data_IF_099834340298
#
_entry.id   IF_099834340298
#
_cell.length_a   1.000
_cell.length_b   1.000
_cell.length_c   1.000
_cell.angle_alpha   90.00
_cell.angle_beta   90.00
_cell.angle_gamma   90.00
#
_symmetry.space_group_name_H-M   'P 1'
#
loop_
_entity.id
_entity.type
_entity.pdbx_description
1 polymer ?
#
# COMPACT_ATOMS: atom_id res chain seq x y z
N UNK A 1 -17.14 25.21 -10.14
CA UNK A 1 -17.82 23.51 -9.90
C UNK A 1 -19.03 23.54 -8.45
N UNK A 2 -19.68 24.38 -8.33
CA UNK A 2 -20.94 24.08 -7.31
C UNK A 2 -21.17 22.82 -7.31
N UNK A 3 -21.06 21.91 -5.89
CA UNK A 3 -21.66 20.72 -5.72
C UNK A 3 -20.21 19.82 -5.04
N UNK A 4 -19.10 20.49 -5.57
CA UNK A 4 -18.00 19.24 -4.79
C UNK A 4 -18.16 18.91 -3.39
N UNK A 5 -17.89 17.57 -3.24
CA UNK A 5 -18.21 17.49 -1.82
C UNK A 5 -16.64 16.93 -1.43
N UNK A 6 -16.34 17.28 0.18
CA UNK A 6 -15.40 16.53 0.74
C UNK A 6 -15.16 15.33 1.43
N UNK A 7 -14.94 14.14 1.10
CA UNK A 7 -14.76 12.98 1.56
C UNK A 7 -13.23 12.64 1.45
N UNK A 8 -12.62 11.25 1.71
CA UNK A 8 -11.54 10.63 2.18
C UNK A 8 -11.64 9.83 1.00
N UNK A 9 -10.21 9.56 0.45
CA UNK A 9 -10.49 8.42 -0.95
C UNK A 9 -9.78 7.51 -0.85
N UNK A 10 -10.32 6.57 -1.67
CA UNK A 10 -9.52 5.05 -1.88
C UNK A 10 -8.94 5.61 -2.93
N UNK A 11 -7.76 5.18 -3.16
CA UNK A 11 -6.73 5.20 -3.71
C UNK A 11 -5.99 3.82 -4.63
N UNK A 12 -6.14 3.77 -5.61
CA UNK A 12 -5.26 2.32 -6.37
C UNK A 12 -4.65 2.90 -7.38
N UNK A 13 -2.62 2.21 -6.83
CA UNK A 13 -1.64 2.35 -7.76
C UNK A 13 -1.56 0.83 -8.51
N UNK A 14 -1.42 0.21 -9.41
CA UNK A 14 -1.60 -1.35 -10.07
C UNK A 14 -0.67 -1.03 -11.04
N UNK A 15 -0.45 -2.33 -11.83
CA UNK A 15 0.23 -1.97 -13.11
C UNK A 15 1.22 -2.89 -13.26
N UNK A 16 2.19 -3.06 -14.17
CA UNK A 16 3.25 -3.90 -14.36
C UNK A 16 4.59 -3.14 -14.22
N UNK A 17 4.54 -1.48 -14.62
CA UNK A 17 5.51 -0.76 -14.29
C UNK A 17 6.22 -0.79 -13.12
N UNK A 18 7.32 -0.15 -13.07
CA UNK A 18 7.79 0.55 -12.07
C UNK A 18 7.17 1.68 -11.81
N UNK A 19 6.90 2.28 -10.24
CA UNK A 19 6.20 3.46 -9.37
C UNK A 19 5.33 3.68 -8.73
N UNK A 20 4.82 2.03 -8.69
CA UNK A 20 3.34 2.06 -7.78
C UNK A 20 3.53 2.30 -6.67
N UNK A 21 4.79 1.97 -5.60
CA UNK A 21 4.92 1.80 -4.02
C UNK A 21 5.82 3.37 -4.26
N UNK A 22 6.22 3.87 -4.67
CA UNK A 22 6.89 5.35 -5.34
C UNK A 22 6.06 6.95 -4.98
N UNK A 23 5.00 6.45 -5.93
CA UNK A 23 3.89 7.04 -5.67
C UNK A 23 3.08 7.45 -4.31
N UNK A 24 2.77 5.84 -3.80
CA UNK A 24 2.32 6.20 -2.68
C UNK A 24 3.37 6.75 -1.54
N UNK A 25 4.56 6.46 -1.54
CA UNK A 25 5.48 7.25 -0.83
C UNK A 25 5.40 8.99 -1.10
N UNK A 26 5.72 9.13 -2.39
CA UNK A 26 5.09 10.91 -2.85
C UNK A 26 3.97 11.31 -2.05
N UNK A 27 2.95 10.57 -1.86
CA UNK A 27 1.32 11.24 -1.08
C UNK A 27 2.01 11.33 -0.40
N UNK A 28 2.11 9.99 0.63
CA UNK A 28 2.98 10.34 2.00
C UNK A 28 3.68 11.46 2.60
N UNK A 29 4.78 11.59 1.72
CA UNK A 29 5.23 12.86 2.03
C UNK A 29 4.52 14.31 1.95
N UNK A 30 3.48 14.20 1.01
CA UNK A 30 2.61 15.20 0.24
C UNK A 30 1.97 15.64 1.78
N UNK A 31 0.96 14.43 2.06
CA UNK A 31 0.58 14.78 3.62
C UNK A 31 1.00 14.75 4.65
N UNK A 32 1.81 14.55 4.89
CA UNK A 32 2.85 14.71 6.21
C UNK A 32 3.40 16.22 6.23
N UNK A 33 3.67 16.56 4.75
CA UNK A 33 4.17 17.96 4.85
C UNK A 33 2.74 19.14 4.89
N UNK A 34 1.95 18.36 4.97
CA UNK A 34 0.75 19.29 5.41
C UNK A 34 0.25 19.00 6.71
N UNK A 35 0.78 18.28 7.18
CA UNK A 35 0.58 18.10 9.24
C UNK A 35 -0.02 17.02 9.14
N UNK A 36 -0.54 15.80 8.61
CA UNK A 36 -1.33 14.99 8.16
C UNK A 36 -0.68 13.97 9.04
N UNK A 37 -0.92 13.64 9.70
CA UNK A 37 -0.90 12.15 10.14
C UNK A 37 -1.00 10.90 9.32
N UNK A 38 0.12 9.57 9.07
CA UNK A 38 0.33 9.04 8.09
C UNK A 38 0.61 7.96 8.72
N UNK A 39 0.55 6.63 8.16
CA UNK A 39 1.01 5.42 8.50
C UNK A 39 1.08 4.45 7.07
N UNK A 40 2.10 3.79 6.94
CA UNK A 40 2.40 3.17 5.65
C UNK A 40 2.76 1.15 6.29
N UNK A 41 1.49 0.44 5.69
CA UNK A 41 1.79 -1.22 5.73
C UNK A 41 2.35 -1.49 4.96
N UNK A 42 3.24 -2.40 4.59
CA UNK A 42 3.88 -2.70 3.70
C UNK A 42 3.85 -4.57 3.91
N UNK A 43 3.13 -4.49 2.95
CA UNK A 43 2.64 -6.68 2.85
C UNK A 43 3.90 -7.09 1.96
N UNK A 44 4.49 -8.38 2.25
CA UNK A 44 5.63 -8.87 1.63
C UNK A 44 6.64 -8.72 2.42
N UNK A 45 7.00 -7.62 2.74
CA UNK A 45 8.29 -7.18 3.25
C UNK A 45 8.77 -7.43 4.67
N UNK A 46 10.16 -8.05 4.66
CA UNK A 46 10.84 -8.41 5.69
C UNK A 46 10.47 -7.91 7.02
N UNK A 47 9.76 -8.56 8.18
CA UNK A 47 9.91 -7.43 9.41
C UNK A 47 11.00 -6.61 9.85
N UNK A 48 12.27 -7.12 9.31
CA UNK A 48 13.70 -6.63 9.75
C UNK A 48 14.31 -5.70 8.43
N UNK A 49 13.18 -5.20 7.62
CA UNK A 49 13.50 -4.59 6.89
C UNK A 49 14.07 -3.15 6.99
N UNK A 50 14.83 -2.51 6.37
CA UNK A 50 15.17 -1.29 6.62
C UNK A 50 15.93 -0.51 5.17
N UNK A 51 14.74 -0.49 4.22
CA UNK A 51 14.54 0.00 2.48
C UNK A 51 15.01 1.34 3.29
N UNK A 52 14.98 2.18 1.94
CA UNK A 52 15.64 3.84 2.23
C UNK A 52 14.20 4.61 2.47
N UNK A 53 12.92 4.18 2.33
CA UNK A 53 11.82 4.88 2.91
C UNK A 53 11.63 4.79 4.41
N UNK A 54 12.18 3.36 4.75
CA UNK A 54 11.68 2.98 6.39
C UNK A 54 12.71 4.34 6.92
N UNK A 55 14.03 4.03 6.65
CA UNK A 55 15.04 5.35 7.36
C UNK A 55 15.06 6.86 7.16
N UNK A 56 14.04 7.03 5.92
CA UNK A 56 13.49 8.57 5.95
C UNK A 56 12.35 8.87 6.79
N UNK A 57 11.36 7.87 6.99
CA UNK A 57 10.39 8.11 7.69
C UNK A 57 10.58 7.87 9.15
N UNK A 58 11.23 7.56 9.50
CA UNK A 58 11.79 7.26 10.76
C UNK A 58 12.51 8.20 11.55
N UNK A 59 13.22 9.26 10.27
CA UNK A 59 13.52 10.87 10.55
C UNK A 59 12.30 11.33 10.55
N UNK A 60 11.19 11.56 10.09
CA UNK A 60 10.07 12.27 9.86
C UNK A 60 9.39 12.07 10.80
N UNK A 61 9.32 10.90 11.87
CA UNK A 61 8.32 11.03 13.02
C UNK A 61 7.32 10.17 11.90
N UNK A 62 7.66 8.96 10.76
CA UNK A 62 6.21 8.24 10.27
C UNK A 62 6.45 7.12 10.82
N UNK A 63 5.31 6.59 10.54
CA UNK A 63 5.65 4.76 11.22
C UNK A 63 5.41 4.28 9.80
N UNK A 64 6.25 3.41 9.17
CA UNK A 64 6.26 2.47 8.51
C UNK A 64 6.09 1.19 8.71
N UNK A 65 5.70 0.05 8.34
CA UNK A 65 5.26 -1.16 9.57
C UNK A 65 5.57 -2.06 8.14
N UNK A 66 6.79 -2.91 8.28
CA UNK A 66 6.83 -4.21 7.16
C UNK A 66 6.13 -5.52 7.72
N UNK A 67 5.29 -5.74 6.77
CA UNK A 67 4.40 -7.33 6.96
C UNK A 67 4.52 -8.23 6.18
N UNK A 68 5.76 -9.25 6.68
CA UNK A 68 6.02 -10.21 6.36
C UNK A 68 7.00 -10.93 6.21
N UNK A 69 7.90 -11.72 5.76
CA UNK A 69 9.46 -12.23 5.51
C UNK A 69 9.68 -11.98 4.77
N UNK A 70 9.75 -11.39 3.69
CA UNK A 70 10.33 -10.48 2.83
C UNK A 70 10.26 -11.10 1.25
N UNK A 71 9.63 -12.47 1.36
CA UNK A 71 9.67 -13.90 0.36
C UNK A 71 8.46 -14.29 0.47
N UNK A 72 7.56 -14.09 -0.25
CA UNK A 72 5.99 -14.18 0.14
C UNK A 72 5.87 -15.81 -0.95
N UNK A 73 6.89 -16.10 -1.13
CA UNK A 73 7.25 -17.57 -2.71
C UNK A 73 7.78 -18.72 -2.08
N UNK A 74 8.66 -18.56 -1.10
CA UNK A 74 9.43 -19.30 -0.30
C UNK A 74 8.89 -20.15 0.64
N UNK A 75 7.72 -20.06 0.92
CA UNK A 75 7.05 -21.23 2.02
C UNK A 75 5.68 -21.29 1.76
N UNK A 76 5.42 -22.60 2.59
CA UNK A 76 4.33 -23.02 2.19
C UNK A 76 3.25 -21.96 2.19
N UNK A 77 1.48 -22.39 1.34
CA UNK A 77 0.86 -21.43 1.49
C UNK A 77 -0.04 -21.02 2.19
N UNK A 78 -0.27 -21.74 3.12
CA UNK A 78 -1.18 -21.56 4.34
C UNK A 78 -0.01 -20.83 5.23
N UNK A 79 1.48 -20.57 5.71
CA UNK A 79 2.43 -19.66 6.23
C UNK A 79 2.25 -18.46 5.51
N UNK A 80 1.94 -18.26 4.38
CA UNK A 80 1.67 -16.98 3.82
C UNK A 80 0.71 -16.84 3.76
N UNK A 81 -0.56 -17.46 3.98
CA UNK A 81 -1.77 -16.97 4.05
C UNK A 81 -2.11 -16.17 6.08
N UNK A 82 -1.44 -17.06 6.69
CA UNK A 82 -1.51 -16.71 8.29
C UNK A 82 -0.79 -15.47 7.68
N UNK A 83 0.46 -14.91 7.67
CA UNK A 83 1.21 -13.55 7.65
C UNK A 83 0.77 -12.80 7.34
N UNK A 84 -0.12 -12.94 5.96
CA UNK A 84 -1.05 -11.93 5.45
C UNK A 84 -2.45 -11.20 6.63
N UNK A 85 -2.99 -11.94 7.29
CA UNK A 85 -3.85 -12.79 7.43
C UNK A 85 -3.62 -11.65 9.31
N UNK A 86 -2.49 -12.17 10.11
CA UNK A 86 -1.62 -11.20 10.92
C UNK A 86 -1.71 -9.95 10.05
N UNK A 87 -0.72 -9.21 9.43
CA UNK A 87 -0.41 -8.10 8.65
C UNK A 87 -2.07 -7.45 8.46
N UNK A 88 -3.06 -8.01 7.81
CA UNK A 88 -4.78 -7.56 7.93
C UNK A 88 -5.05 -7.32 8.93
N UNK A 89 -5.11 -7.63 10.12
CA UNK A 89 -5.29 -7.61 11.46
C UNK A 89 -4.95 -6.09 11.87
N UNK A 90 -3.30 -5.49 11.71
CA UNK A 90 -2.90 -5.05 12.08
C UNK A 90 -3.54 -3.51 11.20
N UNK A 91 -3.77 -3.87 9.74
CA UNK A 91 -4.16 -2.95 8.65
C UNK A 91 -6.03 -2.71 8.96
N UNK A 92 -6.38 -3.21 9.26
CA UNK A 92 -8.39 -2.96 9.70
C UNK A 92 -7.58 -2.29 10.97
N UNK A 93 -7.18 -2.48 12.07
CA UNK A 93 -6.89 -1.10 13.14
C UNK A 93 -6.55 -0.02 12.54
N UNK A 94 -5.57 -0.07 12.25
CA UNK A 94 -4.87 1.46 11.30
C UNK A 94 -6.45 1.98 10.48
N UNK A 95 -6.78 1.26 9.50
CA UNK A 95 -8.31 1.75 8.91
C UNK A 95 -9.67 2.96 9.70
N UNK A 96 -9.61 1.22 10.49
CA UNK A 96 -10.60 2.01 11.93
C UNK A 96 -10.47 2.61 12.89
N UNK A 97 -9.33 2.89 12.82
CA UNK A 97 -8.81 3.67 13.77
C UNK A 97 -9.82 4.68 14.28
N UNK A 98 -9.62 5.81 15.41
CA UNK A 98 -10.64 7.14 15.18
C UNK A 98 -10.35 8.16 14.68
N UNK A 99 -10.85 9.17 14.16
CA UNK A 99 -10.59 9.73 12.92
C UNK A 99 -9.53 10.20 13.22
N UNK A 100 -9.22 11.05 14.54
CA UNK A 100 -7.97 11.48 14.72
C UNK A 100 -6.64 10.91 14.99
N UNK A 101 -6.71 9.55 14.88
CA UNK A 101 -5.20 8.78 15.03
C UNK A 101 -4.70 9.15 13.19
N UNK A 102 -5.02 8.83 12.04
CA UNK A 102 -4.74 8.86 11.36
C UNK A 102 -5.45 9.81 9.79
N UNK A 103 -5.07 10.69 9.03
CA UNK A 103 -5.68 10.98 8.16
C UNK A 103 -5.67 10.22 6.95
N UNK A 104 -4.65 9.62 6.66
CA UNK A 104 -4.01 8.80 5.45
C UNK A 104 -2.90 6.98 5.89
N UNK A 105 -4.07 5.83 5.05
CA UNK A 105 -3.01 5.01 6.01
C UNK A 105 -3.19 3.85 4.51
N UNK A 106 -1.88 3.49 4.18
CA UNK A 106 -0.84 3.15 3.28
C UNK A 106 -1.20 1.53 2.98
N UNK A 107 -1.50 1.10 2.18
CA UNK A 107 -1.45 -0.12 2.12
C UNK A 107 -0.55 -0.91 1.04
N UNK A 108 0.85 -1.03 1.68
CA UNK A 108 2.11 -1.40 0.25
C UNK A 108 1.91 -2.69 -0.10
N UNK A 109 1.45 -3.19 -1.45
CA UNK A 109 1.80 -4.18 -1.63
C UNK A 109 0.14 -5.31 -1.73
N UNK A 110 -0.69 -4.64 -0.99
CA UNK A 110 -1.69 -5.66 -0.73
C UNK A 110 -2.27 -6.49 -1.68
N UNK A 111 -2.36 -6.04 -3.14
CA UNK A 111 -2.83 -6.80 -4.15
C UNK A 111 -2.91 -7.84 -4.22
N UNK A 112 -1.34 -7.98 -3.64
CA UNK A 112 -1.10 -9.90 -4.17
C UNK A 112 -1.29 -10.61 -3.19
N UNK A 113 -2.22 -9.94 -1.56
CA UNK A 113 -2.82 -10.91 -1.23
C UNK A 113 -3.82 -11.73 -1.53
N UNK A 114 -4.56 -10.29 -2.03
CA UNK A 114 -5.73 -10.54 -2.46
C UNK A 114 -6.00 -11.44 -3.50
N UNK A 115 -4.96 -11.02 -4.45
CA UNK A 115 -4.37 -12.24 -5.76
C UNK A 115 -4.74 -13.40 -5.61
N UNK A 116 -3.83 -13.91 -4.11
CA UNK A 116 -3.42 -15.19 -4.15
C UNK A 116 -5.04 -16.37 -3.01
N UNK A 117 -6.03 -14.99 -2.96
CA UNK A 117 -6.85 -15.37 -2.14
C UNK A 117 -6.72 -16.04 -0.64
N UNK A 118 -5.50 -15.29 -0.11
CA UNK A 118 -4.78 -15.27 1.55
C UNK A 118 -6.14 -14.32 2.29
N UNK A 119 -6.51 -13.07 1.46
CA UNK A 119 -7.48 -12.63 1.72
C UNK A 119 -8.67 -12.12 0.81
N UNK A 120 -9.80 -12.43 0.83
CA UNK A 120 -10.66 -12.10 0.38
C UNK A 120 -11.18 -10.53 -0.12
N UNK A 121 -11.67 -10.28 -1.27
CA UNK A 121 -11.90 -8.74 -1.56
C UNK A 121 -12.91 -8.13 -0.77
N UNK A 122 -13.56 -9.05 -0.56
CA UNK A 122 -15.18 -8.50 0.10
C UNK A 122 -15.14 -7.73 1.57
N UNK A 123 -13.68 -8.77 2.07
CA UNK A 123 -13.48 -8.29 3.75
C UNK A 123 -12.59 -7.09 3.24
N UNK A 124 -11.98 -6.37 2.44
CA UNK A 124 -11.10 -5.73 2.33
C UNK A 124 -12.15 -4.20 1.85
N UNK A 125 -12.71 -4.74 1.32
CA UNK A 125 -13.91 -3.44 0.48
C UNK A 125 -15.49 -3.29 2.30
N UNK A 126 -15.63 -4.33 2.76
CA UNK A 126 -16.60 -3.46 3.90
C UNK A 126 -14.92 -2.95 4.88
N UNK A 127 -13.94 -3.00 4.95
CA UNK A 127 -13.42 -2.44 6.22
C UNK A 127 -13.56 -1.21 5.57
N UNK A 128 -13.03 -0.89 4.20
CA UNK A 128 -12.59 0.34 3.69
C UNK A 128 -14.31 0.93 3.77
N UNK A 129 -15.40 0.52 3.48
CA UNK A 129 -16.73 1.19 3.71
C UNK A 129 -17.10 1.90 4.91
N UNK A 130 -16.32 0.96 5.94
CA UNK A 130 -16.35 1.58 7.69
C UNK A 130 -15.38 2.14 7.83
N UNK A 131 -14.55 2.28 7.14
CA UNK A 131 -13.64 3.57 7.69
C UNK A 131 -14.26 5.05 7.85
N UNK A 132 -13.52 6.23 8.63
CA UNK A 132 -14.03 7.37 8.89
C UNK A 132 -13.78 8.23 7.95
N UNK A 133 -15.30 9.18 7.78
CA UNK A 133 -15.75 9.77 5.76
C UNK A 133 -14.36 10.33 6.14
N UNK A 134 -13.30 10.78 6.54
CA UNK A 134 -11.99 11.58 5.69
C UNK A 134 -11.27 10.93 5.62
N UNK A 135 -10.82 9.60 5.91
CA UNK A 135 -9.57 8.89 5.68
C UNK A 135 -9.42 8.39 4.42
N UNK A 136 -8.28 8.87 4.21
CA UNK A 136 -7.34 8.50 3.13
C UNK A 136 -7.06 7.03 3.12
N UNK A 137 -6.86 6.41 2.15
CA UNK A 137 -6.53 4.73 1.60
C UNK A 137 -5.79 4.87 0.25
N UNK A 138 -4.46 4.05 0.55
CA UNK A 138 -3.88 4.15 -0.73
C UNK A 138 -3.34 2.42 -0.77
N UNK A 139 -3.61 1.80 -1.70
CA UNK A 139 -3.62 0.27 -2.12
C UNK A 139 -2.62 0.17 -3.54
N UNK A 140 -1.41 -0.33 -3.21
CA UNK A 140 -0.50 -0.60 -3.96
C UNK A 140 -0.47 -2.16 -4.65
N UNK A 141 0.38 -2.64 -5.46
CA UNK A 141 0.92 -3.44 -6.40
C UNK A 141 -0.07 -4.29 -7.59
N UNK A 142 0.33 -5.22 -7.93
CA UNK A 142 -0.01 -5.89 -9.36
C UNK A 142 -0.90 -6.76 -9.28
N UNK A 143 -1.62 -6.75 -10.33
CA UNK A 143 -2.94 -7.63 -10.42
C UNK A 143 -3.29 -6.97 -9.07
N UNK A 144 -4.43 -5.96 -9.31
CA UNK A 144 -5.63 -5.62 -8.48
C UNK A 144 -6.82 -5.94 -9.48
N UNK A 145 -7.66 -6.56 -8.28
CA UNK A 145 -8.60 -7.33 -9.18
C UNK A 145 -10.07 -6.23 -9.32
N UNK A 146 -10.47 -6.47 -10.27
CA UNK A 146 -11.81 -5.64 -11.02
C UNK A 146 -12.26 -4.68 -10.23
N UNK A 147 -12.92 -5.81 -9.02
CA UNK A 147 -13.80 -5.29 -7.76
C UNK A 147 -12.91 -4.08 -7.13
N UNK A 148 -11.84 -4.35 -6.78
CA UNK A 148 -11.10 -2.67 -6.09
C UNK A 148 -11.26 -1.94 -7.14
N UNK A 149 -10.56 -2.13 -8.39
CA UNK A 149 -10.74 -1.28 -9.58
C UNK A 149 -12.56 -0.32 -9.57
N UNK A 150 -13.17 -0.66 -9.47
CA UNK A 150 -14.46 -0.23 -9.94
C UNK A 150 -14.59 0.39 -8.34
N UNK A 151 -14.22 -0.03 -7.33
CA UNK A 151 -15.24 0.58 -5.79
C UNK A 151 -14.26 2.16 -5.44
N UNK A 152 -12.85 2.04 -6.04
CA UNK A 152 -11.91 2.83 -5.60
C UNK A 152 -12.21 4.30 -6.81
N UNK A 153 -12.32 5.32 -5.77
CA UNK A 153 -12.06 6.61 -5.80
C UNK A 153 -11.18 7.35 -7.29
N UNK A 154 -9.80 6.64 -6.92
CA UNK A 154 -8.78 7.04 -8.17
C UNK A 154 -8.28 5.93 -8.66
N UNK A 155 -7.94 5.12 -9.80
CA UNK A 155 -7.13 3.77 -10.03
C UNK A 155 -6.10 4.61 -10.93
N UNK A 156 -4.91 4.37 -11.18
CA UNK A 156 -4.08 4.64 -11.54
C UNK A 156 -2.86 2.90 -12.39
N UNK A 157 -2.85 3.29 -13.44
CA UNK A 157 -2.33 1.85 -14.18
C UNK A 157 -0.94 2.41 -14.70
N UNK A 158 0.22 2.02 -14.18
CA UNK A 158 1.64 2.26 -13.99
C UNK A 158 1.86 1.01 -15.10
N UNK A 159 1.81 1.42 -16.10
CA UNK A 159 2.16 0.50 -17.92
C UNK A 159 3.88 0.68 -17.82
N UNK A 160 4.63 -0.62 -17.97
CA UNK A 160 5.96 -0.70 -18.78
C UNK A 160 6.18 -0.52 -19.93
N UNK A 161 6.71 1.06 -19.88
CA UNK A 161 6.82 1.03 -21.61
C UNK A 161 8.77 1.07 -21.54
N UNK A 162 9.39 0.61 -20.70
CA UNK A 162 10.82 0.18 -20.59
C UNK A 162 11.23 -0.12 -19.24
N UNK A 163 11.93 -0.99 -18.89
CA UNK A 163 12.26 -1.01 -17.46
C UNK A 163 14.08 -1.19 -17.73
N UNK A 164 14.77 -0.90 -17.14
CA UNK A 164 16.50 -0.98 -16.95
C UNK A 164 16.58 -2.12 -16.79
N UNK A 165 16.36 -3.10 -16.07
CA UNK A 165 16.70 -4.80 -15.89
C UNK A 165 16.16 -5.60 -17.28
N UNK A 166 15.08 -5.22 -17.80
CA UNK A 166 14.91 -6.23 -19.28
C UNK A 166 15.14 -5.43 -20.33
N UNK A 167 15.08 -4.13 -20.41
CA UNK A 167 15.79 -3.91 -21.35
C UNK A 167 17.11 -3.71 -21.92
N UNK A 168 17.87 -3.58 -21.07
CA UNK A 168 19.10 -3.15 -20.91
C UNK A 168 20.00 -4.15 -19.99
N UNK A 169 19.23 -5.24 -18.97
CA UNK A 169 20.02 -5.70 -18.29
C UNK A 169 21.09 -4.87 -17.12
N UNK A 170 20.55 -3.55 -16.58
CA UNK A 170 20.83 -3.01 -15.45
C UNK A 170 20.42 -3.26 -13.87
N UNK A 171 20.99 -3.93 -13.53
CA UNK A 171 20.97 -4.07 -12.00
C UNK A 171 20.19 -3.15 -11.11
N UNK A 172 19.21 -3.66 -10.17
CA UNK A 172 18.86 -2.71 -8.97
C UNK A 172 19.84 -1.60 -8.59
N UNK A 173 19.46 -0.54 -8.20
CA UNK A 173 20.39 0.62 -7.79
C UNK A 173 19.99 1.06 -6.42
N UNK A 174 20.92 1.29 -4.79
CA UNK A 174 20.54 2.41 -4.44
C UNK A 174 20.02 3.53 -4.70
N UNK A 175 18.43 3.63 -4.17
CA UNK A 175 17.93 4.82 -4.37
C UNK A 175 17.07 5.06 -5.48
N UNK A 176 17.08 4.24 -6.21
CA UNK A 176 16.36 3.70 -7.18
C UNK A 176 15.27 3.00 -7.44
N UNK A 177 15.87 1.42 -6.88
CA UNK A 177 15.11 0.42 -6.90
C UNK A 177 15.02 0.25 -5.18
N UNK A 178 15.82 0.47 -4.16
CA UNK A 178 16.06 0.19 -3.15
C UNK A 178 16.53 1.25 -2.01
#
# INVERSE_FOLDING_TARGET
MAGATRKGLVIVHTGDGKGKTTAALGLMMRAWGRGMKVIMLQFIKNKNANWGEIRAARKMGVEIIPLGDGFVFSGEDEYNRSLALEGWTLCKEKILAPPEAYDMVILDEITYVIHYKWLSLEEVVDVLDRRPPMRHVVLTGRHAPQGLIDYADLVTEMRMIKHPLVDQGIKAQPGIEF
#
